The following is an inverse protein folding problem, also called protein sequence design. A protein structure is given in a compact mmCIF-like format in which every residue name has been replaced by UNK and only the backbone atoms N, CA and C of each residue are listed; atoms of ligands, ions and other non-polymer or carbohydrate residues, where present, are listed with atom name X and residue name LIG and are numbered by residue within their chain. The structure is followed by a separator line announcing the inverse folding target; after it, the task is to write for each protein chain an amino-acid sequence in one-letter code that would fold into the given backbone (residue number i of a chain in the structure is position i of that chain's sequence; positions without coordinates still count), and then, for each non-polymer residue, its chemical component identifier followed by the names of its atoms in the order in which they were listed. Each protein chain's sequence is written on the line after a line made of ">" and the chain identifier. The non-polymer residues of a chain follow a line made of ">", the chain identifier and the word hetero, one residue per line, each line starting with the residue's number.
data_IF_244377459482
#
_entry.id   IF_244377459482
#
_cell.length_a   1.000
_cell.length_b   1.000
_cell.length_c   1.000
_cell.angle_alpha   90.00
_cell.angle_beta   90.00
_cell.angle_gamma   90.00
#
_symmetry.space_group_name_H-M   'P 1'
#
loop_
_entity.id
_entity.type
_entity.pdbx_description
1 polymer ?
#
# COMPACT_ATOMS: atom_id res chain seq x y z
N UNK A 1 10.82 -8.45 6.04
CA UNK A 1 9.96 -8.63 7.13
C UNK A 1 8.72 -9.18 6.97
N UNK A 2 8.39 -10.16 7.52
CA UNK A 2 6.45 -10.55 7.32
C UNK A 2 6.19 -11.04 8.44
N UNK A 3 5.53 -10.95 8.92
CA UNK A 3 5.05 -11.54 10.72
C UNK A 3 3.40 -11.93 10.45
N UNK A 4 2.79 -12.85 10.31
CA UNK A 4 1.26 -12.84 9.58
C UNK A 4 1.10 -12.45 8.45
N UNK A 5 0.33 -11.74 8.43
CA UNK A 5 -0.02 -10.61 8.03
C UNK A 5 0.78 -9.22 7.70
N UNK A 6 1.25 -9.26 8.59
CA UNK A 6 2.14 -7.61 8.67
C UNK A 6 3.44 -7.56 7.61
N UNK A 7 3.36 -7.25 7.37
CA UNK A 7 4.36 -7.16 6.01
C UNK A 7 4.43 -4.97 5.48
N UNK A 8 5.83 -5.15 5.28
CA UNK A 8 6.53 -3.93 4.64
C UNK A 8 6.23 -3.83 2.86
N UNK A 9 6.16 -2.87 2.68
CA UNK A 9 6.19 -2.42 1.08
C UNK A 9 6.94 -0.58 1.36
N UNK A 10 7.18 -0.60 0.29
CA UNK A 10 8.12 0.58 -0.61
C UNK A 10 7.21 1.49 -1.61
N UNK A 11 7.49 2.45 -1.82
CA UNK A 11 7.01 2.97 -2.97
C UNK A 11 7.09 4.67 -2.69
N UNK A 12 7.93 5.54 -4.16
CA UNK A 12 8.34 6.77 -4.44
C UNK A 12 7.33 7.72 -4.51
N UNK A 13 7.56 9.28 -4.39
CA UNK A 13 6.40 9.95 -4.28
C UNK A 13 5.67 10.11 -5.30
N UNK A 14 5.95 9.48 -6.53
CA UNK A 14 5.50 9.68 -7.89
C UNK A 14 4.29 8.06 -8.03
N UNK A 15 4.30 7.25 -6.99
CA UNK A 15 3.69 6.14 -6.57
C UNK A 15 3.84 4.88 -7.55
N UNK A 16 5.13 4.70 -8.00
CA UNK A 16 6.10 3.43 -8.42
C UNK A 16 6.46 2.96 -6.78
N UNK A 17 6.08 1.41 -6.80
CA UNK A 17 6.54 0.11 -6.26
C UNK A 17 7.43 0.37 -5.93
N UNK A 18 8.85 0.57 -4.98
CA UNK A 18 10.07 -0.27 -4.89
C UNK A 18 10.15 -1.14 -4.28
N UNK A 19 9.41 -1.72 -3.13
CA UNK A 19 9.62 -3.11 -3.11
C UNK A 19 8.28 -3.49 -2.65
N UNK A 20 7.47 -4.81 -2.98
CA UNK A 20 6.05 -5.30 -1.92
C UNK A 20 6.29 -6.75 -1.23
N UNK A 21 6.78 -7.06 -0.15
CA UNK A 21 6.89 -8.13 0.16
C UNK A 21 5.69 -9.82 -0.28
N UNK A 22 5.09 -8.95 -0.36
CA UNK A 22 3.45 -10.38 -0.76
C UNK A 22 3.26 -10.14 -2.20
N UNK A 23 3.63 -9.24 -2.60
CA UNK A 23 3.09 -8.89 -4.14
C UNK A 23 4.33 -8.34 -5.11
N UNK A 24 5.71 -9.05 -5.56
CA UNK A 24 6.51 -8.90 -5.57
C UNK A 24 6.11 -8.62 -7.36
N UNK A 25 4.98 -8.72 -8.10
CA UNK A 25 4.40 -8.51 -9.55
C UNK A 25 3.97 -7.20 -9.51
N UNK A 26 3.51 -6.00 -8.33
CA UNK A 26 3.60 -4.59 -8.29
C UNK A 26 5.08 -3.90 -8.37
N UNK A 27 6.10 -4.16 -8.32
CA UNK A 27 7.12 -3.32 -8.25
C UNK A 27 7.63 -3.00 -9.61
N UNK A 28 7.76 -2.06 -9.57
CA UNK A 28 8.21 -1.07 -11.25
C UNK A 28 6.78 -0.70 -11.91
N UNK A 29 5.57 -0.78 -11.31
CA UNK A 29 4.43 -0.13 -11.85
C UNK A 29 4.02 1.08 -10.84
N UNK A 30 3.42 2.04 -11.97
CA UNK A 30 3.01 3.24 -11.04
C UNK A 30 1.49 3.03 -10.64
N UNK A 31 1.46 2.88 -9.31
CA UNK A 31 0.18 2.65 -8.87
C UNK A 31 -0.87 3.72 -8.16
N UNK A 32 -0.40 4.96 -8.88
CA UNK A 32 -1.05 6.47 -7.81
C UNK A 32 -3.00 6.42 -8.43
N UNK A 33 -3.13 5.36 -9.82
CA UNK A 33 -4.76 5.91 -10.31
C UNK A 33 -5.09 4.37 -9.83
N UNK A 34 -4.11 3.86 -9.00
CA UNK A 34 -5.19 1.92 -8.65
C UNK A 34 -6.39 2.29 -7.91
N UNK A 35 -7.47 1.76 -7.94
CA UNK A 35 -8.64 1.74 -7.41
C UNK A 35 -9.33 0.51 -7.33
N UNK A 36 -8.73 -0.46 -7.85
CA UNK A 36 -9.26 -1.48 -8.24
C UNK A 36 -10.58 -2.48 -6.53
N UNK A 37 -10.25 -1.81 -5.54
CA UNK A 37 -11.40 -2.41 -4.24
C UNK A 37 -11.95 -1.50 -4.11
N UNK A 38 -12.21 -0.13 -4.77
CA UNK A 38 -13.06 0.79 -4.67
C UNK A 38 -12.58 2.38 -3.81
N UNK A 39 -11.31 1.74 -3.43
CA UNK A 39 -10.65 3.46 -2.89
C UNK A 39 -9.30 3.87 -3.87
N UNK A 40 -8.60 4.73 -4.06
CA UNK A 40 -7.55 5.16 -4.14
C UNK A 40 -6.01 4.98 -3.54
N UNK A 41 -5.80 4.08 -2.60
CA UNK A 41 -4.89 3.88 -1.51
C UNK A 41 -3.50 4.18 -1.65
N UNK A 42 -3.38 4.07 -2.66
CA UNK A 42 -1.77 4.28 -2.91
C UNK A 42 -1.77 5.58 -2.71
N UNK A 43 -2.80 6.44 -3.47
CA UNK A 43 -2.50 8.04 -3.38
C UNK A 43 -2.95 9.06 -1.95
N UNK A 44 -3.39 7.90 -1.55
CA UNK A 44 -4.26 8.85 0.12
C UNK A 44 -3.16 8.02 0.99
N UNK A 45 -2.09 7.55 0.78
CA UNK A 45 -0.71 6.68 1.53
C UNK A 45 0.23 8.24 0.94
N UNK A 46 0.30 8.42 -0.10
CA UNK A 46 1.07 9.55 -1.11
C UNK A 46 1.03 11.01 -0.20
N UNK A 47 -0.34 10.74 -0.34
CA UNK A 47 -1.19 12.28 0.66
C UNK A 47 -0.72 12.54 1.90
N UNK A 48 -0.71 11.62 2.63
CA UNK A 48 -0.73 11.23 4.10
C UNK A 48 0.92 11.85 4.22
N UNK A 49 1.51 10.65 3.42
CA UNK A 49 2.89 11.36 3.67
C UNK A 49 4.17 12.59 3.44
N UNK A 50 3.44 13.18 1.88
CA UNK A 50 3.20 14.63 1.92
C UNK A 50 3.28 15.43 2.74
N UNK A 51 1.63 15.58 3.28
CA UNK A 51 1.32 16.21 4.77
C UNK A 51 2.01 16.25 6.01
N UNK A 52 2.22 15.02 6.57
CA UNK A 52 3.01 14.91 7.57
C UNK A 52 3.79 14.43 7.69
N UNK A 53 4.32 13.31 6.82
CA UNK A 53 5.93 12.66 6.74
C UNK A 53 5.64 11.28 7.41
N UNK A 54 4.58 11.35 8.47
CA UNK A 54 3.90 9.90 8.51
C UNK A 54 2.58 9.78 9.64
N UNK A 55 1.63 8.47 9.50
CA UNK A 55 0.66 8.09 9.62
C UNK A 55 -0.04 6.69 9.34
N UNK A 56 -1.57 6.64 9.90
CA UNK A 56 -2.43 5.96 9.70
C UNK A 56 -2.81 5.95 8.17
N UNK A 57 -3.54 5.00 7.91
CA UNK A 57 -4.31 5.08 6.00
C UNK A 57 -4.92 3.55 6.31
N UNK A 58 -6.13 3.63 6.38
CA UNK A 58 -7.02 2.78 5.90
C UNK A 58 -7.47 2.50 4.93
N UNK A 59 -7.96 1.13 4.65
CA UNK A 59 -8.44 0.80 3.00
C UNK A 59 -8.70 -0.93 3.24
N UNK A 60 -8.52 -1.02 1.30
CA UNK A 60 -9.28 -2.15 1.13
C UNK A 60 -7.92 -2.73 0.82
N UNK A 61 -7.75 -4.26 0.81
CA UNK A 61 -6.59 -5.20 0.47
C UNK A 61 -6.76 -6.68 0.69
N UNK A 62 -6.37 -7.55 -0.37
CA UNK A 62 -6.61 -9.03 -0.87
C UNK A 62 -5.45 -9.33 0.72
N UNK A 63 -6.15 -10.48 1.47
CA UNK A 63 -5.72 -11.07 2.70
C UNK A 63 -4.36 -11.96 1.87
N UNK A 64 -3.39 -12.08 2.51
CA UNK A 64 -2.46 -12.35 2.13
C UNK A 64 -2.46 -14.07 2.17
N UNK A 65 -2.43 -14.52 0.49
CA UNK A 65 -2.24 -16.37 0.21
C UNK A 65 -3.88 -16.11 -0.40
N UNK A 66 -4.53 -15.09 -0.07
CA UNK A 66 -6.62 -15.54 -1.04
C UNK A 66 -6.84 -14.29 -1.96
N UNK A 67 -7.73 -14.40 -2.59
CA UNK A 67 -8.64 -13.30 -3.18
C UNK A 67 -9.52 -12.77 -2.20
N UNK A 68 -10.18 -12.57 -1.03
CA UNK A 68 -10.82 -12.06 -0.11
C UNK A 68 -9.85 -10.78 0.31
N UNK A 69 -11.25 -9.52 -0.24
CA UNK A 69 -10.95 -8.63 0.22
C UNK A 69 -11.09 -7.96 1.73
N UNK A 70 -10.56 -7.83 2.92
CA UNK A 70 -10.26 -7.42 3.89
C UNK A 70 -9.97 -5.88 3.73
N UNK A 71 -10.88 -4.95 5.00
CA UNK A 71 -10.30 -3.79 5.68
C UNK A 71 -8.97 -4.13 6.23
N UNK A 72 -7.89 -3.02 5.47
CA UNK A 72 -6.80 -3.21 6.37
C UNK A 72 -6.43 -1.46 6.53
N UNK A 73 -5.17 -1.63 7.41
CA UNK A 73 -4.51 -0.57 8.03
C UNK A 73 -3.16 -0.36 7.89
N UNK A 74 -2.29 0.36 7.34
CA UNK A 74 -0.76 0.63 7.11
C UNK A 74 -0.71 1.95 7.89
N UNK A 75 0.76 1.61 8.89
CA UNK A 75 1.02 3.16 9.04
C UNK A 75 2.32 3.29 7.74
N UNK A 76 2.14 4.28 7.37
CA UNK A 76 3.38 4.98 6.23
C UNK A 76 4.08 6.14 7.10
N UNK A 77 5.53 6.03 6.57
CA UNK A 77 6.38 6.71 6.95
C UNK A 77 7.33 7.32 6.08
N UNK A 78 7.85 8.32 5.96
CA UNK A 78 9.04 8.94 4.97
C UNK A 78 10.51 9.36 5.59
#
# INVERSE_FOLDING_TARGET
>A
FKVKDLYVFCMDMEGVMLSHAVKPELVGKNLLTFNKYGDELFKNMIAKAKSSGEGWVDYKWPYPGTEEIKDKTSYIMT
#
